data_IF_470381769015
#
_entry.id   IF_470381769015
#
_cell.length_a   1.000
_cell.length_b   1.000
_cell.length_c   1.000
_cell.angle_alpha   90.00
_cell.angle_beta   90.00
_cell.angle_gamma   90.00
#
_symmetry.space_group_name_H-M   'P 1'
#
loop_
_entity.id
_entity.type
_entity.pdbx_description
1 polymer ?
#
# COMPACT_ATOMS: atom_id res chain seq x y z
N UNK A 1 23.20 -43.12 32.34
CA UNK A 1 24.14 -42.18 31.28
C UNK A 1 24.90 -43.55 30.69
N UNK A 2 25.58 -43.25 29.82
CA UNK A 2 26.57 -43.89 28.68
C UNK A 2 25.85 -44.60 27.65
N UNK A 3 25.74 -44.83 26.33
CA UNK A 3 25.57 -45.25 24.92
C UNK A 3 25.00 -46.89 25.35
N UNK A 4 24.01 -46.77 24.23
CA UNK A 4 24.36 -47.92 23.34
C UNK A 4 23.92 -47.98 21.42
N UNK A 5 25.69 -47.77 21.05
CA UNK A 5 25.36 -47.79 19.06
C UNK A 5 24.60 -48.51 18.56
N UNK A 6 23.90 -48.20 17.46
CA UNK A 6 24.61 -48.67 16.28
C UNK A 6 23.14 -50.06 15.40
N UNK A 7 22.38 -49.39 14.63
CA UNK A 7 21.99 -49.75 13.49
C UNK A 7 22.33 -49.93 12.25
N UNK A 8 23.30 -49.54 11.91
CA UNK A 8 23.55 -49.66 10.21
C UNK A 8 24.00 -51.27 9.39
N UNK A 9 23.06 -51.82 8.94
CA UNK A 9 23.77 -52.53 8.09
C UNK A 9 22.90 -54.11 8.65
N UNK A 10 21.34 -54.39 8.01
CA UNK A 10 21.13 -55.29 7.11
C UNK A 10 20.00 -54.98 5.90
N UNK A 11 21.27 -54.83 5.00
CA UNK A 11 20.40 -54.69 3.77
C UNK A 11 20.17 -56.11 3.24
N UNK A 12 18.84 -56.14 2.50
CA UNK A 12 18.68 -56.92 1.55
C UNK A 12 17.32 -57.95 1.83
N UNK A 13 16.41 -57.84 0.49
CA UNK A 13 15.25 -58.53 0.58
C UNK A 13 14.07 -57.89 0.84
N UNK A 14 13.64 -57.48 -0.06
CA UNK A 14 13.20 -57.79 -1.41
C UNK A 14 12.21 -56.56 -2.26
N UNK A 15 12.88 -56.10 -3.64
CA UNK A 15 12.08 -55.71 -4.66
C UNK A 15 10.80 -56.18 -4.66
N UNK A 16 9.92 -55.43 -4.79
CA UNK A 16 8.84 -56.11 -5.70
C UNK A 16 7.85 -54.89 -6.35
N UNK A 17 8.08 -54.65 -7.70
CA UNK A 17 7.24 -53.71 -7.94
C UNK A 17 6.00 -53.21 -8.04
N UNK A 18 5.79 -51.53 -7.84
CA UNK A 18 4.54 -50.75 -8.30
C UNK A 18 4.97 -49.68 -9.07
N UNK A 19 5.12 -49.68 -10.30
CA UNK A 19 5.35 -48.56 -11.24
C UNK A 19 3.54 -48.02 -10.96
N UNK A 20 3.26 -46.54 -11.65
CA UNK A 20 2.23 -45.91 -11.53
C UNK A 20 2.11 -45.20 -10.45
N UNK A 21 2.23 -43.63 -10.34
CA UNK A 21 2.22 -42.73 -11.18
C UNK A 21 2.97 -41.34 -11.07
N UNK A 22 3.05 -40.79 -12.13
CA UNK A 22 2.94 -39.61 -12.59
C UNK A 22 4.35 -38.49 -11.23
N UNK A 23 4.67 -38.10 -12.29
CA UNK A 23 5.65 -36.43 -11.90
C UNK A 23 3.99 -35.72 -11.69
N UNK A 24 3.55 -35.56 -10.44
CA UNK A 24 2.83 -33.89 -10.12
C UNK A 24 3.48 -33.84 -8.40
N UNK A 25 4.57 -33.47 -8.06
CA UNK A 25 4.51 -32.81 -6.87
C UNK A 25 5.65 -31.57 -6.96
N UNK A 26 6.57 -31.75 -7.75
CA UNK A 26 7.52 -30.62 -7.50
C UNK A 26 6.70 -29.52 -8.22
N UNK A 27 5.52 -29.33 -8.69
CA UNK A 27 5.04 -27.90 -9.34
C UNK A 27 4.58 -27.78 -8.48
N UNK A 28 3.77 -27.93 -7.04
CA UNK A 28 2.48 -27.95 -6.39
C UNK A 28 2.83 -27.00 -5.69
N UNK A 29 4.59 -27.14 -4.80
CA UNK A 29 5.27 -26.39 -3.63
C UNK A 29 5.83 -25.43 -4.62
N UNK A 30 6.69 -25.52 -5.70
CA UNK A 30 7.24 -24.03 -6.23
C UNK A 30 6.17 -23.31 -6.90
N UNK A 31 5.07 -23.75 -6.78
CA UNK A 31 3.43 -22.62 -7.48
C UNK A 31 2.99 -21.75 -6.12
N UNK A 32 3.14 -22.82 -5.25
CA UNK A 32 2.81 -22.16 -3.72
C UNK A 32 3.68 -21.20 -3.11
N UNK A 33 4.83 -21.13 -3.13
CA UNK A 33 6.12 -20.64 -2.84
C UNK A 33 6.41 -19.29 -3.81
N UNK A 34 5.58 -19.81 -5.49
CA UNK A 34 6.06 -18.37 -6.02
C UNK A 34 4.48 -17.83 -5.53
N UNK A 35 3.31 -18.36 -5.33
CA UNK A 35 2.25 -17.37 -5.26
C UNK A 35 2.51 -16.98 -3.99
N UNK A 36 3.09 -17.38 -2.76
CA UNK A 36 3.37 -16.58 -1.34
C UNK A 36 4.53 -15.33 -1.77
N UNK A 37 5.56 -15.58 -2.67
CA UNK A 37 6.47 -15.01 -3.03
C UNK A 37 6.06 -13.61 -3.65
N UNK A 38 4.88 -13.78 -4.63
CA UNK A 38 4.45 -13.03 -5.45
C UNK A 38 3.06 -12.14 -4.70
N UNK A 39 2.73 -12.73 -3.53
CA UNK A 39 1.65 -12.36 -2.38
C UNK A 39 2.43 -11.23 -2.09
N UNK A 40 3.66 -11.58 -1.37
CA UNK A 40 4.52 -10.89 -0.26
C UNK A 40 5.13 -9.98 -1.01
N UNK A 41 5.51 -10.06 -2.43
CA UNK A 41 6.12 -9.00 -3.11
C UNK A 41 5.33 -7.98 -3.53
N UNK A 42 3.66 -7.89 -3.85
CA UNK A 42 2.72 -7.46 -4.20
C UNK A 42 2.09 -6.62 -3.17
N UNK A 43 2.47 -6.41 -1.75
CA UNK A 43 2.26 -5.86 -0.50
C UNK A 43 2.58 -5.00 -0.03
N UNK A 44 3.77 -4.05 -0.95
CA UNK A 44 3.90 -2.48 -0.32
C UNK A 44 2.69 -1.91 -0.93
N UNK A 45 1.65 -2.29 -0.37
CA UNK A 45 0.28 -1.18 -0.59
C UNK A 45 0.74 0.29 -0.05
N UNK A 46 1.77 1.50 -0.99
CA UNK A 46 1.59 2.93 -0.70
C UNK A 46 0.14 3.23 0.08
N UNK A 47 0.42 4.15 0.53
CA UNK A 47 -0.43 4.89 1.98
C UNK A 47 -1.88 5.44 0.58
N UNK A 48 -1.48 5.20 -0.40
CA UNK A 48 -2.64 6.35 -1.00
C UNK A 48 -3.46 5.23 -1.68
N UNK A 49 -3.07 4.06 -1.88
CA UNK A 49 -3.90 3.18 -2.51
C UNK A 49 -4.14 1.88 -1.02
N UNK A 50 -4.38 2.45 0.62
CA UNK A 50 -4.99 2.13 1.40
C UNK A 50 -5.90 2.95 1.39
N UNK A 51 -5.61 4.21 1.31
CA UNK A 51 -6.88 5.82 1.38
C UNK A 51 -7.88 5.50 0.59
N UNK A 52 -7.37 4.84 -1.04
CA UNK A 52 -8.91 4.53 -1.68
C UNK A 52 -9.48 3.94 -1.43
N UNK A 53 -8.61 2.41 -0.97
CA UNK A 53 -9.57 1.03 -0.77
C UNK A 53 -10.76 1.35 0.68
N UNK A 54 -10.04 1.89 1.79
CA UNK A 54 -10.98 2.39 2.55
C UNK A 54 -12.66 3.21 2.45
N UNK A 55 -11.92 4.12 0.99
CA UNK A 55 -13.08 5.23 0.33
C UNK A 55 -13.85 4.22 0.10
N UNK A 56 -13.55 3.29 -1.03
CA UNK A 56 -14.43 2.46 -1.90
C UNK A 56 -15.15 1.65 -1.05
N UNK A 57 -14.49 1.08 0.26
CA UNK A 57 -15.47 0.33 1.24
C UNK A 57 -16.71 0.78 1.48
N UNK A 58 -16.62 2.20 2.36
CA UNK A 58 -17.23 3.13 2.82
C UNK A 58 -18.05 3.39 1.44
N UNK A 59 -17.91 3.51 0.62
CA UNK A 59 -18.70 4.16 -0.76
C UNK A 59 -19.73 3.53 -0.99
N UNK A 60 -19.32 1.91 -1.09
CA UNK A 60 -19.96 0.71 -1.37
C UNK A 60 -21.23 0.11 -0.06
N UNK A 61 -20.63 0.59 1.35
CA UNK A 61 -21.42 0.11 1.97
C UNK A 61 -22.21 1.32 2.72
N UNK A 62 -22.03 2.73 2.30
CA UNK A 62 -23.20 4.39 2.98
C UNK A 62 -23.29 4.33 1.95
N UNK A 63 -22.91 4.25 0.71
CA UNK A 63 -23.41 5.53 -0.36
C UNK A 63 -23.90 6.82 -0.39
N UNK A 64 -22.46 7.42 0.16
CA UNK A 64 -21.76 8.80 0.06
C UNK A 64 -22.40 9.72 -1.17
N UNK A 65 -22.28 10.94 -1.25
CA UNK A 65 -22.47 11.76 -2.35
C UNK A 65 -21.76 11.58 -3.26
N UNK A 66 -20.16 11.69 -3.05
CA UNK A 66 -19.20 10.84 -4.03
C UNK A 66 -18.97 9.56 -4.84
N UNK A 67 -18.43 9.39 -5.77
CA UNK A 67 -18.21 8.60 -6.93
C UNK A 67 -17.08 8.25 -6.52
N UNK A 68 -16.87 6.88 -7.13
CA UNK A 68 -15.53 6.20 -7.38
C UNK A 68 -14.51 6.74 -8.38
N UNK A 69 -14.94 7.70 -8.98
CA UNK A 69 -14.25 8.57 -10.15
C UNK A 69 -13.69 9.61 -9.26
N UNK A 70 -14.41 10.07 -8.15
CA UNK A 70 -14.14 10.99 -7.39
C UNK A 70 -13.30 10.16 -6.23
N UNK A 71 -13.28 9.17 -5.63
CA UNK A 71 -11.90 8.38 -4.85
C UNK A 71 -10.77 8.27 -6.10
N UNK A 72 -10.93 7.66 -6.89
CA UNK A 72 -9.76 7.84 -7.92
C UNK A 72 -9.15 9.20 -8.01
N UNK A 73 -9.79 10.23 -8.41
CA UNK A 73 -9.30 11.43 -8.85
C UNK A 73 -8.61 11.84 -7.36
N UNK A 74 -8.93 11.69 -6.45
CA UNK A 74 -8.27 11.91 -5.26
C UNK A 74 -7.07 11.28 -5.28
N UNK A 75 -6.78 9.91 -5.25
CA UNK A 75 -5.47 9.16 -5.23
C UNK A 75 -4.72 9.80 -6.44
N UNK A 76 -5.39 10.30 -7.43
CA UNK A 76 -4.47 10.62 -8.47
C UNK A 76 -3.74 11.92 -8.39
N UNK A 77 -4.42 12.68 -7.55
CA UNK A 77 -3.73 13.65 -7.24
C UNK A 77 -2.79 13.99 -6.16
N UNK A 78 -2.89 12.38 -4.77
CA UNK A 78 -2.03 12.42 -3.97
C UNK A 78 -0.52 11.94 -4.61
N UNK A 79 -0.83 10.65 -5.92
CA UNK A 79 0.18 10.34 -6.62
C UNK A 79 0.90 11.29 -7.45
N UNK A 80 0.47 12.18 -8.06
CA UNK A 80 1.02 13.08 -8.57
C UNK A 80 2.29 13.95 -7.42
N UNK A 81 1.31 14.72 -6.74
CA UNK A 81 2.07 15.02 -5.17
C UNK A 81 3.34 14.38 -4.93
N UNK A 82 3.07 13.35 -4.48
CA UNK A 82 4.30 12.23 -3.98
C UNK A 82 5.56 11.98 -5.63
N UNK A 83 5.40 12.39 -6.69
CA UNK A 83 5.92 12.62 -7.86
C UNK A 83 6.42 13.86 -8.19
N UNK A 84 6.13 14.88 -7.54
CA UNK A 84 6.30 16.52 -7.75
C UNK A 84 7.77 16.50 -6.77
N UNK A 85 6.55 16.29 -5.78
CA UNK A 85 7.89 16.50 -4.38
C UNK A 85 9.00 15.98 -4.18
N UNK A 86 8.85 14.37 -4.74
CA UNK A 86 10.08 13.84 -5.03
C UNK A 86 11.50 14.59 -5.96
N UNK A 87 11.08 14.83 -7.44
CA UNK A 87 11.52 16.14 -8.01
C UNK A 87 12.21 16.84 -7.50
N UNK A 88 11.18 17.69 -6.43
CA UNK A 88 11.71 19.29 -5.81
C UNK A 88 13.22 19.59 -5.71
N UNK A 89 13.84 20.70 -5.45
CA UNK A 89 14.73 21.34 -5.38
C UNK A 89 14.86 21.93 -4.20
N UNK A 90 13.86 21.90 -3.84
CA UNK A 90 14.35 23.08 -2.41
C UNK A 90 12.70 23.40 -1.74
N UNK A 91 13.23 23.31 -0.58
CA UNK A 91 11.48 23.39 0.43
C UNK A 91 10.66 24.70 -0.46
N UNK A 92 10.88 25.96 -0.82
CA UNK A 92 10.25 26.85 -1.68
C UNK A 92 9.67 26.20 -2.80
N UNK A 93 9.72 24.84 -3.28
CA UNK A 93 9.48 24.75 -4.62
C UNK A 93 7.76 23.45 -3.79
N UNK A 94 8.33 22.95 -2.38
CA UNK A 94 7.87 21.93 -2.07
C UNK A 94 6.56 22.37 -1.43
N UNK A 95 6.56 23.41 -0.69
CA UNK A 95 5.48 24.68 -0.29
C UNK A 95 4.58 24.85 -1.38
N UNK A 96 4.85 25.18 -3.31
CA UNK A 96 3.92 25.03 -3.95
C UNK A 96 3.55 24.47 -4.34
N UNK A 97 3.87 23.33 -4.42
CA UNK A 97 3.52 21.83 -4.86
C UNK A 97 2.54 21.21 -3.67
N UNK A 98 2.50 21.46 -2.14
CA UNK A 98 1.85 21.07 -0.98
C UNK A 98 0.73 22.10 -1.82
N UNK A 99 1.12 23.37 -1.15
CA UNK A 99 -0.22 24.28 -1.14
C UNK A 99 -1.06 23.60 -2.87
N UNK A 100 -0.21 23.68 -3.62
CA UNK A 100 -1.35 23.43 -4.85
C UNK A 100 -2.05 21.98 -5.29
N UNK A 101 -1.29 20.80 -4.17
CA UNK A 101 -1.88 19.49 -3.80
C UNK A 101 -3.66 20.17 -3.07
N UNK A 102 -3.18 20.70 -1.68
CA UNK A 102 -4.21 21.22 -1.30
C UNK A 102 -5.59 21.59 -2.22
N UNK A 103 -4.91 22.68 -2.40
CA UNK A 103 -6.08 23.56 -3.51
C UNK A 103 -6.74 22.76 -4.02
N UNK A 104 -6.27 21.76 -5.25
CA UNK A 104 -6.77 20.69 -6.25
C UNK A 104 -7.73 19.96 -4.68
N UNK A 105 -7.39 19.18 -3.89
CA UNK A 105 -8.19 18.63 -3.05
C UNK A 105 -9.50 18.94 -2.15
N UNK A 106 -8.98 20.84 -2.03
CA UNK A 106 -10.27 21.54 -2.00
C UNK A 106 -11.63 21.81 -3.04
N UNK A 107 -11.10 21.52 -4.14
CA UNK A 107 -12.09 21.91 -5.36
C UNK A 107 -12.73 20.16 -5.61
N UNK A 108 -12.37 19.09 -5.39
CA UNK A 108 -12.70 18.23 -5.46
C UNK A 108 -13.41 17.76 -4.19
N UNK A 109 -13.27 17.77 -2.82
CA UNK A 109 -14.03 17.77 -1.65
C UNK A 109 -15.05 18.45 -2.46
N UNK A 110 -15.48 20.06 -2.33
CA UNK A 110 -16.28 20.81 -2.96
C UNK A 110 -17.21 20.27 -3.76
N UNK A 111 -16.71 20.07 -5.10
CA UNK A 111 -17.41 19.27 -5.53
C UNK A 111 -18.48 18.01 -5.09
N UNK A 112 -17.83 17.63 -4.70
CA UNK A 112 -18.71 16.08 -4.17
C UNK A 112 -19.54 16.64 -2.48
N UNK A 113 -19.81 18.17 -2.23
CA UNK A 113 -20.59 18.65 -1.32
C UNK A 113 -20.23 18.31 0.20
N UNK A 114 -18.81 18.78 0.30
CA UNK A 114 -17.94 17.96 1.55
C UNK A 114 -17.69 16.51 2.10
N UNK A 115 -18.51 15.53 1.50
CA UNK A 115 -18.50 13.95 1.75
C UNK A 115 -17.18 14.00 1.31
N UNK A 116 -16.23 14.14 0.52
CA UNK A 116 -15.18 12.80 -0.05
C UNK A 116 -14.34 12.66 0.96
N UNK A 117 -13.76 14.12 1.95
CA UNK A 117 -12.48 14.04 3.23
C UNK A 117 -13.50 14.63 4.03
N UNK A 118 -13.47 13.48 5.23
CA UNK A 118 -14.24 13.83 6.73
C UNK A 118 -13.03 13.32 7.56
N UNK A 119 -13.14 12.84 8.74
CA UNK A 119 -11.90 13.23 9.92
C UNK A 119 -10.89 11.72 9.55
N UNK A 120 -11.10 11.09 8.82
CA UNK A 120 -10.28 9.93 8.52
C UNK A 120 -9.34 10.17 7.60
N UNK A 121 -10.39 10.08 6.69
CA UNK A 121 -9.74 10.77 4.83
C UNK A 121 -8.35 12.03 5.00
N UNK A 122 -9.08 13.02 6.06
CA UNK A 122 -7.92 14.11 6.50
C UNK A 122 -7.16 13.62 6.78
N UNK A 123 -6.54 12.93 8.07
CA UNK A 123 -6.11 12.66 8.67
C UNK A 123 -4.77 11.74 8.00
N UNK A 124 -5.07 10.78 6.95
CA UNK A 124 -4.54 9.85 6.22
C UNK A 124 -3.67 10.95 5.10
N UNK A 125 -4.49 11.60 4.32
CA UNK A 125 -4.01 12.96 3.41
C UNK A 125 -2.77 13.54 3.93
N UNK A 126 -3.44 14.08 5.47
CA UNK A 126 -2.27 15.15 5.73
C UNK A 126 -1.02 13.77 5.96
N UNK A 127 -1.20 13.06 6.52
CA UNK A 127 0.14 12.28 7.02
C UNK A 127 0.93 11.51 5.55
N UNK A 128 0.60 11.20 4.85
CA UNK A 128 0.76 11.17 3.29
C UNK A 128 1.85 12.42 3.11
N UNK A 129 1.11 13.88 3.07
CA UNK A 129 1.69 14.99 2.38
C UNK A 129 3.44 15.14 3.41
N UNK A 130 2.71 15.28 4.42
CA UNK A 130 3.76 15.64 5.69
C UNK A 130 5.01 14.74 5.77
N UNK A 131 4.76 13.39 5.75
CA UNK A 131 5.57 12.16 5.42
C UNK A 131 6.51 12.15 4.33
N UNK A 132 6.06 12.45 2.96
CA UNK A 132 6.79 12.94 1.85
C UNK A 132 7.45 14.28 1.74
N UNK A 133 7.07 15.23 2.04
CA UNK A 133 8.00 16.47 2.56
C UNK A 133 8.96 16.37 3.50
N UNK A 134 8.50 15.73 4.68
CA UNK A 134 9.79 15.46 5.42
C UNK A 134 10.55 14.82 5.45
N UNK A 135 10.67 13.58 4.11
CA UNK A 135 11.52 13.10 4.03
C UNK A 135 12.12 13.92 2.87
N UNK A 136 11.86 14.89 2.28
CA UNK A 136 13.18 15.85 1.83
C UNK A 136 13.58 16.95 2.41
N UNK A 137 13.38 16.54 3.80
CA UNK A 137 13.84 17.52 4.56
C UNK A 137 12.93 19.14 4.81
N UNK A 138 11.56 19.04 3.91
CA UNK A 138 11.36 20.37 4.18
C UNK A 138 10.62 21.00 5.64
N UNK A 139 10.28 19.65 6.12
CA UNK A 139 9.48 19.67 7.73
C UNK A 139 9.84 18.78 8.44
N UNK A 140 9.05 19.25 9.42
CA UNK A 140 9.15 17.78 10.86
C UNK A 140 8.19 16.43 10.35
N UNK A 141 8.15 16.13 11.45
CA UNK A 141 7.08 15.07 11.28
C UNK A 141 5.57 15.47 11.92
N UNK A 142 5.81 16.60 12.86
CA UNK A 142 5.37 17.25 13.74
C UNK A 142 4.61 18.77 13.41
N UNK A 143 5.05 19.09 11.97
CA UNK A 143 4.62 20.44 11.23
C UNK A 143 3.59 19.83 10.70
N UNK A 144 2.44 20.65 10.52
CA UNK A 144 1.42 20.16 9.65
C UNK A 144 1.50 21.69 8.74
N UNK A 145 2.29 21.13 7.78
CA UNK A 145 2.59 22.13 6.46
C UNK A 145 1.19 22.33 5.80
N UNK A 146 0.05 21.40 6.04
CA UNK A 146 -1.25 21.44 5.20
C UNK A 146 -2.61 22.51 5.32
N UNK A 147 -1.74 22.58 7.04
CA UNK A 147 -3.12 23.50 7.55
C UNK A 147 -3.81 24.91 7.04
N UNK A 148 -2.69 25.70 6.75
CA UNK A 148 -2.58 26.92 6.17
C UNK A 148 -3.78 26.90 4.58
N UNK A 149 -3.93 26.00 3.95
CA UNK A 149 -4.94 26.06 2.46
C UNK A 149 -5.46 24.63 2.99
N UNK A 150 -6.06 24.23 3.75
CA UNK A 150 -7.04 23.41 4.03
C UNK A 150 -8.57 24.17 4.43
N UNK A 151 -9.52 23.45 3.75
CA UNK A 151 -11.12 23.93 4.21
C UNK A 151 -11.45 22.73 4.69
N UNK A 152 -10.87 21.50 4.94
CA UNK A 152 -11.47 20.57 5.56
C UNK A 152 -11.12 19.57 6.52
#
# INVERSE_FOLDING_TARGET
MINMFSYKTIFSLLIIMLLFSSCTNSQKEKKQTENEIIMENKNTTNSVDILKNQMFAYQKEFHPSYSKEDVVTCGDILNLYLAEIEKSASKEEGMKIVKSTIEKLNILNEKCEGSLIETIEREQICEIVINASAKKGYNTMEEDITEAWREW
#
